data_IF_236722884109
#
_entry.id   IF_236722884109
#
_cell.length_a   1.000
_cell.length_b   1.000
_cell.length_c   1.000
_cell.angle_alpha   90.00
_cell.angle_beta   90.00
_cell.angle_gamma   90.00
#
_symmetry.space_group_name_H-M   'P 1'
#
loop_
_entity.id
_entity.type
_entity.pdbx_description
1 polymer ?
#
# COMPACT_ATOMS: atom_id res chain seq x y z
N UNK A 1 0.64 10.23 -3.05
CA UNK A 1 -0.74 10.46 -3.81
C UNK A 1 -2.02 10.02 -3.23
N UNK A 2 -3.03 10.75 -3.28
CA UNK A 2 -4.58 10.51 -2.95
C UNK A 2 -5.11 10.20 -4.50
N UNK A 3 -6.04 8.92 -3.68
CA UNK A 3 -7.45 8.92 -4.53
C UNK A 3 -8.02 9.58 -5.15
N UNK A 4 -9.42 9.51 -6.07
CA UNK A 4 -10.31 10.58 -6.24
C UNK A 4 -11.08 10.27 -4.81
N UNK A 5 -11.95 11.43 -4.89
CA UNK A 5 -12.88 11.27 -3.39
C UNK A 5 -14.03 11.37 -3.95
N UNK A 6 -15.14 10.65 -3.44
CA UNK A 6 -16.63 10.46 -3.98
C UNK A 6 -17.12 9.51 -5.14
N UNK A 7 -15.63 8.38 -5.56
CA UNK A 7 -16.01 7.94 -7.13
C UNK A 7 -15.41 6.48 -6.19
N UNK A 8 -15.82 5.27 -6.79
CA UNK A 8 -15.51 4.20 -6.36
C UNK A 8 -14.37 3.97 -5.74
N UNK A 9 -14.13 3.15 -4.85
CA UNK A 9 -12.64 3.02 -4.47
C UNK A 9 -12.06 1.68 -3.55
N UNK A 10 -12.76 0.98 -3.22
CA UNK A 10 -12.78 -0.21 -2.61
C UNK A 10 -13.05 -1.72 -3.45
N UNK A 11 -11.69 -2.28 -2.97
CA UNK A 11 -11.65 -3.75 -3.48
C UNK A 11 -13.24 -4.15 -3.96
N UNK A 12 -14.26 -4.18 -3.04
CA UNK A 12 -15.26 -4.77 -2.43
C UNK A 12 -16.17 -4.44 -3.61
N UNK A 13 -16.58 -3.12 -3.88
CA UNK A 13 -17.22 -2.02 -4.86
C UNK A 13 -16.45 -2.82 -6.38
N UNK A 14 -15.26 -3.50 -6.84
CA UNK A 14 -14.98 -3.73 -8.16
C UNK A 14 -15.36 -5.07 -8.05
N UNK A 15 -15.82 -5.74 -6.97
CA UNK A 15 -16.40 -7.42 -6.74
C UNK A 15 -17.63 -7.39 -7.63
N UNK A 16 -18.63 -6.41 -7.17
CA UNK A 16 -19.99 -6.10 -7.64
C UNK A 16 -20.39 -5.66 -9.39
N UNK A 17 -19.58 -4.83 -9.02
CA UNK A 17 -18.98 -3.98 -10.71
C UNK A 17 -17.82 -3.57 -11.12
N UNK A 18 -17.40 -4.88 -11.93
CA UNK A 18 -15.62 -4.65 -12.17
C UNK A 18 -15.58 -3.66 -13.54
N UNK A 19 -15.96 -3.69 -14.00
CA UNK A 19 -15.82 -2.46 -15.12
C UNK A 19 -15.44 -1.23 -14.38
N UNK A 20 -14.72 -0.20 -14.53
CA UNK A 20 -14.44 1.08 -14.00
C UNK A 20 -14.85 1.79 -15.12
N UNK A 21 -15.51 2.91 -15.13
CA UNK A 21 -16.33 3.54 -15.82
C UNK A 21 -15.35 5.14 -15.73
N UNK A 22 -14.84 5.77 -16.68
CA UNK A 22 -14.09 7.06 -16.52
C UNK A 22 -12.98 6.96 -15.78
N UNK A 23 -11.70 8.25 -16.15
CA UNK A 23 -10.71 8.58 -15.70
C UNK A 23 -10.47 8.20 -14.60
N UNK A 24 -11.37 8.58 -13.67
CA UNK A 24 -11.05 8.73 -12.01
C UNK A 24 -11.36 7.06 -11.76
N UNK A 25 -12.62 6.99 -11.81
CA UNK A 25 -12.67 5.27 -11.32
C UNK A 25 -11.72 4.25 -11.71
N UNK A 26 -10.94 4.64 -13.03
CA UNK A 26 -10.00 3.35 -13.75
C UNK A 26 -8.71 3.86 -12.70
N UNK A 27 -8.37 4.99 -12.79
CA UNK A 27 -7.39 5.48 -11.64
C UNK A 27 -7.49 5.14 -10.24
N UNK A 28 -8.31 5.26 -9.54
CA UNK A 28 -9.19 4.60 -8.34
C UNK A 28 -8.58 2.62 -8.43
N UNK A 29 -9.28 2.56 -9.38
CA UNK A 29 -8.99 0.90 -9.63
C UNK A 29 -8.08 0.43 -9.52
N UNK A 30 -7.08 0.96 -10.50
CA UNK A 30 -5.42 0.38 -10.56
C UNK A 30 -4.62 0.91 -9.12
N UNK A 31 -5.31 2.48 -8.63
CA UNK A 31 -4.67 2.74 -7.31
C UNK A 31 -4.63 1.62 -6.01
N UNK A 32 -6.23 1.24 -5.78
CA UNK A 32 -6.47 0.22 -4.85
C UNK A 32 -5.86 -1.12 -5.24
N UNK A 33 -5.65 -1.59 -6.14
CA UNK A 33 -5.06 -2.75 -6.70
C UNK A 33 -3.77 -2.88 -6.43
N UNK A 34 -2.50 -1.77 -6.30
CA UNK A 34 -1.16 -1.44 -6.20
C UNK A 34 -1.33 -1.58 -4.74
N UNK A 35 -2.36 -0.68 -4.20
CA UNK A 35 -1.98 -0.71 -2.55
C UNK A 35 -2.37 -2.23 -2.07
N UNK A 36 -3.51 -2.37 -2.31
CA UNK A 36 -3.39 -4.04 -1.48
C UNK A 36 -2.43 -4.64 -1.93
N UNK A 37 -1.62 -5.18 -3.10
CA UNK A 37 -0.51 -5.60 -3.11
C UNK A 37 0.57 -5.42 -2.48
N UNK A 38 0.63 -4.11 -2.22
CA UNK A 38 1.95 -3.69 -1.19
C UNK A 38 1.78 -4.19 0.32
N UNK A 39 0.08 -3.98 0.96
CA UNK A 39 -0.41 -4.60 1.90
C UNK A 39 -0.10 -5.75 2.14
N UNK A 40 -0.25 -6.61 1.17
CA UNK A 40 0.06 -8.36 1.35
C UNK A 40 1.57 -8.52 1.08
N UNK A 41 2.40 -7.35 0.85
CA UNK A 41 3.59 -7.82 0.26
C UNK A 41 4.28 -7.42 2.21
N UNK A 42 3.51 -6.23 2.49
CA UNK A 42 4.06 -6.05 3.88
C UNK A 42 3.28 -7.50 4.88
N UNK A 43 2.23 -8.02 4.84
CA UNK A 43 1.89 -8.91 5.22
C UNK A 43 2.48 -9.99 5.01
N UNK A 44 3.16 -11.13 3.99
CA UNK A 44 4.46 -11.71 4.12
C UNK A 44 6.08 -11.20 4.92
N UNK A 45 6.05 -10.25 4.62
CA UNK A 45 7.52 -9.66 5.43
C UNK A 45 6.93 -9.59 7.41
N UNK A 46 6.05 -9.52 7.56
CA UNK A 46 5.83 -9.49 8.83
C UNK A 46 5.39 -10.85 9.38
N UNK A 47 5.05 -11.67 8.65
CA UNK A 47 4.96 -13.21 8.77
C UNK A 47 6.28 -14.05 8.53
N UNK A 48 7.46 -13.49 8.37
CA UNK A 48 8.82 -14.35 7.87
C UNK A 48 9.29 -13.90 8.84
N UNK A 49 9.32 -12.46 9.21
CA UNK A 49 9.99 -11.62 10.43
C UNK A 49 9.30 -11.34 10.84
N UNK A 50 8.74 -12.36 12.24
CA UNK A 50 7.65 -12.39 13.14
C UNK A 50 8.28 -10.87 14.30
N UNK A 51 9.55 -10.43 14.58
CA UNK A 51 10.11 -8.96 15.07
C UNK A 51 9.03 -8.26 14.88
N UNK A 52 8.68 -7.76 13.78
CA UNK A 52 8.08 -6.94 13.48
C UNK A 52 6.59 -6.99 13.36
N UNK A 53 5.97 -8.06 13.99
CA UNK A 53 4.60 -8.24 14.52
C UNK A 53 4.55 -7.35 15.93
N UNK A 54 5.74 -7.09 16.72
CA UNK A 54 5.57 -6.78 17.86
C UNK A 54 6.78 -6.40 18.31
N UNK A 55 6.93 -5.31 18.28
CA UNK A 55 9.15 -4.42 17.79
C UNK A 55 8.84 -4.25 19.66
N UNK A 56 10.31 -5.35 20.37
CA UNK A 56 10.35 -4.55 21.36
C UNK A 56 10.83 -3.42 21.83
N UNK A 57 10.61 -3.07 22.83
CA UNK A 57 11.23 -0.99 23.38
C UNK A 57 12.14 -1.07 23.30
N UNK A 58 12.73 -1.16 21.93
CA UNK A 58 14.44 -0.26 22.30
C UNK A 58 14.40 0.68 21.64
N UNK A 59 15.35 1.44 21.48
CA UNK A 59 15.67 3.00 20.98
C UNK A 59 14.75 3.06 19.68
N UNK A 60 14.14 3.63 19.40
CA UNK A 60 14.42 4.67 17.57
C UNK A 60 15.27 3.95 16.91
N UNK A 61 16.50 4.61 16.54
CA UNK A 61 17.08 4.19 16.26
C UNK A 61 17.54 2.55 15.84
N UNK A 62 17.59 1.77 16.98
CA UNK A 62 17.51 0.41 16.81
C UNK A 62 16.45 0.05 16.08
N UNK A 63 14.98 0.44 16.26
CA UNK A 63 13.71 -0.18 15.64
C UNK A 63 13.71 -0.08 14.17
N UNK A 64 14.59 1.37 13.78
CA UNK A 64 14.58 1.32 11.92
C UNK A 64 15.65 0.57 12.07
N UNK A 65 16.92 0.34 12.56
CA UNK A 65 17.78 -0.63 11.77
C UNK A 65 17.36 -2.11 11.62
N UNK A 66 16.64 -3.00 12.76
CA UNK A 66 16.06 -3.72 12.84
C UNK A 66 14.69 -3.89 11.28
N UNK A 67 13.99 -2.58 11.54
CA UNK A 67 13.05 -2.76 10.23
C UNK A 67 13.78 -3.09 8.76
N UNK A 68 14.98 -2.07 8.78
CA UNK A 68 16.12 -1.75 7.72
C UNK A 68 16.32 -3.55 7.61
N UNK A 69 17.28 -4.20 7.86
CA UNK A 69 18.01 -5.57 8.15
C UNK A 69 16.76 -6.25 7.74
N UNK A 70 15.55 -6.32 8.33
CA UNK A 70 14.16 -7.42 8.08
C UNK A 70 14.27 -6.90 6.44
N UNK A 71 13.56 -5.79 5.72
CA UNK A 71 13.41 -5.47 4.77
C UNK A 71 14.64 -6.13 3.56
N UNK A 72 15.98 -5.85 3.81
CA UNK A 72 17.30 -6.50 3.13
C UNK A 72 17.14 -7.32 3.15
N UNK A 73 17.27 -8.02 3.85
CA UNK A 73 17.28 -9.43 3.96
C UNK A 73 16.05 -10.52 3.06
N UNK A 74 14.72 -9.48 2.86
CA UNK A 74 13.67 -10.15 2.21
C UNK A 74 13.89 -9.98 0.89
N UNK A 75 14.04 -8.87 0.55
CA UNK A 75 14.57 -8.04 -0.62
C UNK A 75 15.66 -9.42 -1.09
N UNK A 76 16.92 -9.92 -0.49
CA UNK A 76 17.39 -10.51 -0.96
C UNK A 76 17.28 -11.95 -1.06
N UNK A 77 16.27 -12.79 -0.07
CA UNK A 77 15.94 -13.82 -0.59
C UNK A 77 14.99 -14.03 -1.66
N UNK A 78 14.03 -12.95 -2.19
CA UNK A 78 13.47 -12.76 -2.97
C UNK A 78 13.96 -12.85 -4.58
N UNK A 79 15.27 -12.41 -4.38
CA UNK A 79 15.99 -12.08 -5.75
C UNK A 79 16.97 -13.38 -6.25
N UNK A 80 17.02 -13.96 -4.85
CA UNK A 80 17.94 -15.55 -5.09
C UNK A 80 17.25 -17.05 -4.81
N UNK A 81 15.59 -16.90 -3.73
CA UNK A 81 15.25 -17.97 -3.96
C UNK A 81 13.85 -17.70 -4.20
N UNK A 82 13.40 -17.20 -5.52
CA UNK A 82 12.08 -17.38 -5.57
C UNK A 82 11.27 -18.48 -5.53
N UNK A 83 11.53 -19.88 -5.07
CA UNK A 83 11.07 -20.74 -4.54
C UNK A 83 10.55 -21.06 -3.19
N UNK A 84 11.06 -20.18 -2.53
CA UNK A 84 11.11 -20.10 -0.85
C UNK A 84 9.34 -20.62 -0.51
N UNK A 85 8.92 -20.98 -0.22
CA UNK A 85 7.17 -21.71 0.03
C UNK A 85 6.79 -20.32 1.25
N UNK A 86 7.21 -19.78 2.05
CA UNK A 86 7.45 -18.45 2.74
C UNK A 86 6.60 -17.40 1.86
N UNK A 87 7.35 -17.15 0.85
CA UNK A 87 6.44 -16.25 -0.24
C UNK A 87 5.36 -16.35 -0.85
N UNK A 88 4.57 -17.87 -1.00
CA UNK A 88 3.42 -18.24 -1.79
C UNK A 88 2.34 -17.35 -1.31
N UNK A 89 1.54 -16.37 -1.76
CA UNK A 89 0.98 -15.07 -1.71
C UNK A 89 -0.50 -16.02 -2.31
N UNK A 90 -0.59 -17.28 -2.69
CA UNK A 90 -1.59 -17.92 -2.78
C UNK A 90 -2.56 -18.72 -1.27
N UNK A 91 -1.70 -18.52 -0.39
CA UNK A 91 -2.09 -19.33 0.81
C UNK A 91 -3.94 -18.59 1.43
N UNK A 92 -4.90 -19.30 1.30
CA UNK A 92 -6.15 -18.60 1.23
C UNK A 92 -6.24 -18.33 2.91
N UNK A 93 -5.43 -18.29 4.06
CA UNK A 93 -5.08 -18.02 5.26
C UNK A 93 -4.33 -16.74 5.59
N UNK A 94 -3.48 -16.11 4.36
CA UNK A 94 -2.91 -14.93 4.77
C UNK A 94 -3.94 -13.66 4.73
N UNK A 95 -4.93 -13.99 5.19
CA UNK A 95 -5.79 -12.98 5.48
C UNK A 95 -5.40 -12.75 6.93
N UNK A 96 -4.77 -11.59 7.12
CA UNK A 96 -4.14 -10.65 8.09
C UNK A 96 -5.47 -9.79 8.26
N UNK A 97 -6.53 -10.34 9.38
CA UNK A 97 -7.19 -9.43 9.99
C UNK A 97 -6.79 -8.00 10.36
N UNK A 98 -6.25 -6.84 9.70
CA UNK A 98 -5.70 -5.72 10.24
C UNK A 98 -7.21 -5.22 10.60
N UNK A 99 -7.15 -5.43 12.36
CA UNK A 99 -7.99 -4.32 12.84
C UNK A 99 -7.86 -2.99 12.49
N UNK A 100 -8.70 -2.16 11.61
CA UNK A 100 -8.31 -1.29 11.58
C UNK A 100 -8.83 -0.78 12.99
N UNK A 101 -8.12 -0.56 14.33
CA UNK A 101 -8.42 0.26 14.93
C UNK A 101 -8.43 1.78 14.74
N UNK A 102 -9.24 2.45 14.22
CA UNK A 102 -9.08 3.89 14.24
C UNK A 102 -8.50 4.95 15.76
N UNK A 103 -7.46 4.66 15.29
CA UNK A 103 -6.41 5.39 16.37
C UNK A 103 -6.73 6.74 15.76
N UNK A 104 -8.06 7.50 16.93
CA UNK A 104 -8.42 9.24 16.65
C UNK A 104 -7.70 9.83 17.63
N UNK A 105 -5.75 9.38 17.50
CA UNK A 105 -4.84 10.56 17.68
C UNK A 105 -5.39 12.04 16.77
N UNK A 106 -6.23 12.76 17.34
CA UNK A 106 -6.12 14.16 16.58
C UNK A 106 -4.49 14.73 17.20
N UNK A 107 -3.69 14.44 16.82
CA UNK A 107 -2.51 14.93 16.54
C UNK A 107 -2.64 16.54 15.97
N UNK A 108 -2.48 17.82 16.90
CA UNK A 108 -2.63 19.17 16.73
C UNK A 108 -1.03 19.53 16.41
N UNK A 109 -1.09 19.23 14.66
CA UNK A 109 0.12 19.12 13.70
C UNK A 109 0.70 20.75 13.74
N UNK A 110 1.41 20.93 14.37
CA UNK A 110 2.21 22.25 13.83
C UNK A 110 2.27 22.66 12.63
N UNK A 111 1.65 23.78 12.18
CA UNK A 111 1.60 24.13 10.48
C UNK A 111 3.12 24.64 10.09
N UNK A 112 3.36 23.24 9.57
CA UNK A 112 4.14 23.95 8.46
C UNK A 112 3.92 24.04 6.91
N UNK A 113 4.59 24.98 6.58
CA UNK A 113 3.51 25.40 5.32
C UNK A 113 4.01 24.42 4.31
N UNK A 114 3.35 23.45 3.84
CA UNK A 114 3.72 22.83 3.17
C UNK A 114 1.87 23.28 1.42
N UNK A 115 2.53 24.47 0.72
CA UNK A 115 1.45 24.99 0.10
C UNK A 115 1.54 24.73 -1.40
N UNK A 116 2.90 24.19 -1.78
CA UNK A 116 3.55 23.98 -3.30
C UNK A 116 2.86 22.39 -3.72
N UNK A 117 3.66 21.38 -3.04
CA UNK A 117 3.50 19.94 -3.52
C UNK A 117 2.15 19.38 -3.60
N UNK A 118 0.66 20.00 -2.90
CA UNK A 118 -0.16 19.15 -3.10
C UNK A 118 -0.70 19.98 -4.84
N UNK A 119 -0.38 20.91 -5.12
CA UNK A 119 -0.77 21.80 -6.09
C UNK A 119 -0.18 20.43 -7.74
N UNK A 120 1.09 20.65 -7.57
CA UNK A 120 2.03 19.48 -8.54
C UNK A 120 1.51 17.79 -8.42
N UNK A 121 1.06 17.30 -7.15
CA UNK A 121 0.53 15.79 -6.80
C UNK A 121 -0.66 15.61 -7.08
N UNK A 122 -1.34 16.71 -7.12
CA UNK A 122 -2.78 16.45 -8.18
C UNK A 122 -3.07 16.82 -9.34
N UNK A 123 -1.87 17.21 -10.13
CA UNK A 123 -1.70 17.91 -11.36
C UNK A 123 -0.82 16.07 -11.70
N UNK A 124 -0.18 15.88 -11.22
CA UNK A 124 0.32 14.36 -11.91
C UNK A 124 -0.52 13.67 -11.70
N UNK A 125 -1.45 13.04 -10.39
CA UNK A 125 -2.43 12.32 -10.52
C UNK A 125 -3.24 12.51 -11.60
N UNK A 126 -4.03 13.70 -12.36
CA UNK A 126 -4.46 14.00 -13.43
C UNK A 126 -4.00 13.33 -15.24
N UNK A 127 -2.52 13.17 -15.07
CA UNK A 127 -1.67 13.05 -15.95
C UNK A 127 -1.93 11.55 -16.02
N UNK A 128 -1.66 11.03 -14.60
CA UNK A 128 -1.54 9.11 -14.43
C UNK A 128 -2.98 8.74 -14.81
N UNK A 129 -4.09 9.03 -14.43
CA UNK A 129 -5.57 8.83 -14.76
C UNK A 129 -5.97 8.90 -15.63
N UNK A 130 -5.12 10.28 -16.51
CA UNK A 130 -5.19 10.32 -18.44
C UNK A 130 -4.33 8.57 -19.18
N UNK A 131 -3.47 8.92 -18.62
CA UNK A 131 -2.55 7.82 -19.07
C UNK A 131 -3.27 6.18 -19.18
N UNK A 132 -3.57 5.79 -17.86
CA UNK A 132 -4.36 4.75 -17.81
C UNK A 132 -5.70 4.47 -18.46
N UNK A 133 -6.40 5.62 -19.19
CA UNK A 133 -7.42 5.75 -19.33
C UNK A 133 -6.99 5.11 -21.22
N UNK A 134 -6.02 5.32 -21.59
CA UNK A 134 -5.50 5.51 -22.59
C UNK A 134 -5.04 4.15 -23.01
N UNK A 135 -4.38 3.62 -21.48
CA UNK A 135 -3.90 2.42 -21.91
C UNK A 135 -5.24 1.07 -21.75
N UNK A 136 -5.93 1.26 -20.86
CA UNK A 136 -7.23 0.62 -20.91
C UNK A 136 -8.15 0.55 -22.00
N UNK A 137 -7.77 0.87 -23.41
CA UNK A 137 -8.54 1.07 -24.29
C UNK A 137 -7.89 0.05 -25.66
N UNK A 138 -7.07 -0.53 -25.29
CA UNK A 138 -6.37 -1.52 -25.48
C UNK A 138 -6.59 -3.00 -24.78
#
# INVERSE_FOLDING_TARGET
MAPYKGVRYHQEDWKVAPRARGRREIFNQAHSSIRSVIEQSFGVLKMKWRILLGLPHYSEHKQTQIILACCGLHNFILDNDSDDEDFNLDDPDMTLEVSDEEDDDADEAGTVAVVDDDVNMNALRDEIATACRLAARF
#
